data_IF_064497619352
#
_entry.id   IF_064497619352
#
_cell.length_a   1.000
_cell.length_b   1.000
_cell.length_c   1.000
_cell.angle_alpha   90.00
_cell.angle_beta   90.00
_cell.angle_gamma   90.00
#
_symmetry.space_group_name_H-M   'P 1'
#
loop_
_entity.id
_entity.type
_entity.pdbx_description
1 polymer ?
#
# COMPACT_ATOMS: atom_id res chain seq x y z
N UNK A 1 11.65 17.93 -26.25
CA UNK A 1 11.91 17.77 -24.65
C UNK A 1 12.76 17.01 -24.22
N UNK A 2 13.62 18.06 -23.66
CA UNK A 2 15.02 17.99 -22.76
C UNK A 2 14.62 16.40 -21.79
N UNK A 3 16.14 16.01 -21.60
CA UNK A 3 16.02 14.66 -20.86
C UNK A 3 16.51 15.42 -19.21
N UNK A 4 15.68 14.71 -18.71
CA UNK A 4 15.74 15.16 -17.18
C UNK A 4 16.42 13.94 -16.49
N UNK A 5 17.60 13.89 -15.66
CA UNK A 5 18.15 13.11 -14.50
C UNK A 5 18.13 13.84 -13.64
N UNK A 6 17.50 12.67 -12.72
CA UNK A 6 17.71 13.45 -11.15
C UNK A 6 18.39 12.46 -9.99
N UNK A 7 19.49 13.53 -9.20
CA UNK A 7 20.22 13.20 -8.35
C UNK A 7 20.13 13.44 -7.35
N UNK A 8 19.88 12.09 -6.08
CA UNK A 8 19.69 12.58 -5.11
C UNK A 8 20.39 12.00 -3.79
N UNK A 9 20.21 12.26 -2.48
CA UNK A 9 21.12 11.92 -1.23
C UNK A 9 20.45 13.08 -0.21
N UNK A 10 21.37 12.15 0.94
CA UNK A 10 21.41 13.07 2.37
C UNK A 10 22.19 13.93 2.07
N UNK A 11 22.58 14.97 3.36
CA UNK A 11 23.88 16.19 2.66
C UNK A 11 25.10 15.12 3.11
N UNK A 12 26.30 15.29 2.64
CA UNK A 12 27.18 14.80 2.30
C UNK A 12 27.26 13.26 1.47
N UNK A 13 26.51 13.26 1.29
CA UNK A 13 26.00 11.58 0.04
C UNK A 13 27.19 11.61 -0.97
N UNK A 14 27.72 12.47 -1.38
CA UNK A 14 28.53 12.70 -2.39
C UNK A 14 27.92 12.67 -3.78
N UNK A 15 26.61 13.32 -3.87
CA UNK A 15 25.40 13.56 -5.03
C UNK A 15 26.21 14.49 -5.94
N UNK A 16 26.69 16.13 -5.35
CA UNK A 16 27.25 16.94 -6.43
C UNK A 16 28.39 16.05 -7.32
N UNK A 17 29.33 15.65 -6.37
CA UNK A 17 30.74 15.32 -6.84
C UNK A 17 29.83 13.98 -8.11
N UNK A 18 29.05 13.53 -7.91
CA UNK A 18 28.79 12.14 -8.53
C UNK A 18 28.01 12.87 -9.94
N UNK A 19 27.42 13.90 -9.83
CA UNK A 19 26.70 15.23 -10.73
C UNK A 19 27.40 15.67 -11.56
N UNK A 20 28.61 16.23 -10.61
CA UNK A 20 29.83 16.92 -11.97
C UNK A 20 30.50 15.53 -12.55
N UNK A 21 30.68 14.59 -12.36
CA UNK A 21 30.97 13.68 -13.03
C UNK A 21 30.47 13.59 -13.99
N UNK A 22 28.99 13.15 -14.01
CA UNK A 22 28.17 12.82 -15.23
C UNK A 22 28.43 13.92 -16.32
N UNK A 23 28.38 14.69 -15.88
CA UNK A 23 28.34 16.26 -16.80
C UNK A 23 29.35 16.34 -17.69
N UNK A 24 30.24 16.74 -16.81
CA UNK A 24 32.01 16.10 -17.35
C UNK A 24 32.11 14.99 -18.22
N UNK A 25 31.00 13.93 -18.47
CA UNK A 25 31.04 13.02 -19.08
C UNK A 25 30.31 12.77 -20.69
N UNK A 26 29.81 13.65 -20.56
CA UNK A 26 28.95 14.49 -21.92
C UNK A 26 30.06 15.78 -22.64
N UNK A 27 29.40 15.74 -24.00
CA UNK A 27 29.95 16.65 -24.77
C UNK A 27 28.71 17.67 -25.16
N UNK A 28 28.96 18.98 -25.24
CA UNK A 28 29.04 20.55 -25.60
C UNK A 28 28.93 21.35 -24.76
N UNK A 29 28.46 22.39 -25.06
CA UNK A 29 28.09 23.50 -23.81
C UNK A 29 27.77 23.17 -22.34
N UNK A 30 28.31 23.15 -21.17
CA UNK A 30 28.12 22.84 -19.72
C UNK A 30 27.93 23.90 -19.01
N UNK A 31 26.94 24.08 -18.33
CA UNK A 31 26.56 25.22 -17.63
C UNK A 31 26.13 24.62 -16.06
N UNK A 32 26.45 25.42 -15.09
CA UNK A 32 26.40 25.33 -13.56
C UNK A 32 25.33 25.62 -13.29
N UNK A 33 23.84 25.56 -12.90
CA UNK A 33 23.35 26.36 -12.31
C UNK A 33 23.44 26.56 -10.75
N UNK A 34 23.84 27.79 -10.15
CA UNK A 34 23.96 27.72 -8.58
C UNK A 34 22.69 28.39 -7.88
N UNK A 35 22.20 27.39 -6.95
CA UNK A 35 20.89 27.74 -6.38
C UNK A 35 21.13 29.12 -5.17
N UNK A 36 22.22 28.56 -4.19
CA UNK A 36 22.70 28.78 -3.15
C UNK A 36 22.97 30.32 -3.06
N UNK A 37 22.24 31.13 -2.03
CA UNK A 37 22.56 32.63 -1.76
C UNK A 37 23.57 32.66 -0.39
N UNK A 38 24.53 33.79 -1.22
CA UNK A 38 26.08 34.46 0.04
C UNK A 38 24.85 35.26 0.61
N UNK A 39 24.48 34.33 1.60
CA UNK A 39 23.76 35.16 2.72
C UNK A 39 24.64 35.26 4.16
N UNK A 40 25.70 34.32 4.00
CA UNK A 40 26.40 34.50 5.62
C UNK A 40 27.95 34.19 4.63
N UNK A 41 29.10 34.02 5.96
CA UNK A 41 30.22 33.99 5.53
C UNK A 41 30.18 32.74 5.35
N UNK A 42 29.75 31.25 5.79
CA UNK A 42 29.30 30.02 5.60
C UNK A 42 29.16 30.03 4.14
N UNK A 43 28.22 30.61 3.86
CA UNK A 43 27.66 29.88 2.51
C UNK A 43 28.70 30.64 1.45
N UNK A 44 29.13 31.70 1.74
CA UNK A 44 30.38 32.65 0.75
C UNK A 44 31.49 31.58 0.96
N UNK A 45 32.22 31.21 1.51
CA UNK A 45 33.18 29.87 1.83
C UNK A 45 32.52 28.89 1.14
N UNK A 46 31.95 28.44 1.01
CA UNK A 46 31.25 27.07 0.35
C UNK A 46 31.18 27.63 -1.04
N UNK A 47 30.45 29.00 -1.26
CA UNK A 47 30.45 28.91 -2.89
C UNK A 47 31.97 29.10 -3.61
N UNK A 48 32.91 29.64 -2.71
CA UNK A 48 34.07 29.81 -3.04
C UNK A 48 35.01 28.32 -3.37
N UNK A 49 34.76 27.74 -1.91
CA UNK A 49 35.15 26.51 -2.30
C UNK A 49 34.72 25.26 -3.19
N UNK A 50 33.10 25.80 -3.62
CA UNK A 50 33.09 24.95 -4.87
C UNK A 50 33.18 25.50 -6.26
N UNK A 51 33.85 26.86 -6.39
CA UNK A 51 33.94 27.37 -7.65
C UNK A 51 35.93 27.05 -7.53
N UNK A 52 36.60 26.70 -6.73
CA UNK A 52 37.84 26.59 -6.97
C UNK A 52 37.74 24.17 -7.36
N UNK A 53 36.49 23.94 -6.87
CA UNK A 53 36.37 22.31 -7.07
C UNK A 53 36.39 22.16 -8.37
N UNK A 54 35.65 23.33 -9.05
CA UNK A 54 34.98 23.11 -10.60
C UNK A 54 35.72 23.81 -12.23
N UNK A 55 37.33 24.70 -11.19
CA UNK A 55 37.64 25.08 -12.09
C UNK A 55 38.31 24.77 -13.40
N UNK A 56 38.73 23.30 -13.34
CA UNK A 56 39.08 22.15 -14.34
C UNK A 56 38.08 21.76 -14.96
N UNK A 57 36.48 22.13 -14.87
CA UNK A 57 35.79 21.05 -14.93
C UNK A 57 35.06 21.86 -16.48
N UNK A 58 35.41 22.92 -17.05
CA UNK A 58 34.93 23.67 -18.01
C UNK A 58 33.33 23.79 -17.94
N UNK A 59 32.49 24.64 -16.91
CA UNK A 59 31.14 25.03 -16.50
C UNK A 59 31.27 26.13 -16.62
N UNK A 60 29.97 26.81 -17.38
CA UNK A 60 29.88 28.03 -17.30
C UNK A 60 28.83 28.27 -15.89
N UNK A 61 29.06 29.14 -15.23
CA UNK A 61 28.35 29.23 -13.99
C UNK A 61 27.88 30.02 -13.78
N UNK A 62 25.97 29.85 -13.62
CA UNK A 62 25.09 30.99 -13.76
C UNK A 62 24.73 30.80 -12.54
N UNK A 63 24.47 32.26 -11.70
CA UNK A 63 24.08 32.24 -10.11
C UNK A 63 22.93 32.55 -10.56
N UNK A 64 21.75 31.55 -10.42
CA UNK A 64 20.28 31.84 -10.74
C UNK A 64 19.65 31.65 -9.11
N UNK A 65 19.47 31.93 -8.19
CA UNK A 65 18.95 31.51 -6.78
C UNK A 65 17.22 31.21 -6.97
N UNK A 66 16.64 32.04 -8.08
CA UNK A 66 15.85 32.22 -8.76
C UNK A 66 15.07 31.85 -9.88
N UNK A 67 14.31 31.43 -10.77
CA UNK A 67 13.76 31.82 -11.91
C UNK A 67 14.73 30.99 -13.07
N UNK A 68 14.91 29.80 -12.30
CA UNK A 68 15.97 28.51 -13.36
C UNK A 68 15.72 28.62 -15.11
N UNK A 69 14.18 28.51 -15.01
CA UNK A 69 13.44 28.56 -16.25
C UNK A 69 14.21 29.74 -17.27
N UNK A 70 14.38 30.98 -16.56
CA UNK A 70 14.82 32.09 -17.58
C UNK A 70 16.23 32.32 -17.45
N UNK A 71 17.22 31.04 -16.96
CA UNK A 71 18.62 31.07 -17.22
C UNK A 71 19.04 31.22 -19.00
N UNK A 72 20.46 31.61 -18.90
CA UNK A 72 21.25 31.97 -20.18
C UNK A 72 21.76 30.93 -20.69
N UNK A 73 20.75 29.53 -20.82
CA UNK A 73 21.54 28.86 -21.39
C UNK A 73 21.06 28.02 -22.88
N UNK A 74 22.07 27.57 -23.50
CA UNK A 74 21.62 27.17 -25.10
C UNK A 74 20.84 26.30 -25.34
N UNK A 75 19.92 26.22 -26.26
CA UNK A 75 19.13 24.90 -26.56
C UNK A 75 19.93 23.28 -26.45
N UNK A 76 21.14 23.31 -26.83
CA UNK A 76 21.53 21.84 -26.72
C UNK A 76 22.73 21.78 -25.85
N UNK A 77 22.58 22.98 -24.82
CA UNK A 77 23.43 22.53 -23.83
C UNK A 77 23.28 21.51 -22.53
N UNK A 78 23.82 21.54 -21.63
CA UNK A 78 23.83 20.23 -20.56
C UNK A 78 24.11 21.22 -18.98
N UNK A 79 22.72 20.57 -18.52
CA UNK A 79 22.75 21.99 -17.43
C UNK A 79 23.00 20.89 -16.10
N UNK A 80 23.77 21.41 -15.36
CA UNK A 80 23.81 20.85 -14.06
C UNK A 80 23.18 22.00 -13.28
N UNK A 81 21.88 21.45 -12.46
CA UNK A 81 21.12 22.26 -11.57
C UNK A 81 21.57 21.77 -10.03
N UNK A 82 22.29 22.73 -9.12
CA UNK A 82 22.49 22.44 -7.93
C UNK A 82 22.22 23.87 -6.80
N UNK A 83 21.03 23.94 -5.86
CA UNK A 83 20.20 22.46 -5.70
C UNK A 83 19.16 22.78 -5.66
N UNK A 84 18.16 22.12 -5.94
CA UNK A 84 16.57 21.83 -6.02
C UNK A 84 15.87 22.55 -4.78
N UNK A 85 16.90 22.14 -3.50
CA UNK A 85 16.03 22.62 -2.42
C UNK A 85 16.53 23.60 -1.83
N UNK A 86 17.69 24.41 -1.97
CA UNK A 86 17.64 25.63 -2.25
C UNK A 86 16.54 26.75 -3.35
N UNK A 87 16.48 26.13 -4.26
CA UNK A 87 15.75 27.05 -4.71
C UNK A 87 14.34 26.84 -4.85
N UNK A 88 13.56 25.60 -4.19
CA UNK A 88 12.76 26.08 -3.25
C UNK A 88 12.77 26.05 -2.16
N UNK A 89 13.55 26.53 -1.22
CA UNK A 89 13.56 27.21 -0.07
C UNK A 89 13.36 28.85 -0.52
N UNK A 90 14.45 29.24 -1.31
CA UNK A 90 14.05 30.76 -1.69
C UNK A 90 12.83 30.69 -2.20
N UNK A 91 12.44 30.05 -3.05
CA UNK A 91 10.97 29.99 -3.62
C UNK A 91 9.54 30.46 -2.49
N UNK A 92 9.83 29.55 -1.26
CA UNK A 92 9.08 29.18 -0.48
C UNK A 92 9.31 30.72 0.19
N UNK A 93 10.31 31.05 1.01
CA UNK A 93 10.80 32.26 2.01
C UNK A 93 10.42 33.25 1.52
N UNK A 94 10.69 33.91 0.13
CA UNK A 94 11.27 35.38 -0.03
C UNK A 94 10.24 35.27 -1.26
N UNK A 95 9.65 34.61 -2.09
CA UNK A 95 9.18 35.02 -3.33
C UNK A 95 7.51 34.72 -3.25
N UNK A 96 7.07 33.94 -2.24
CA UNK A 96 5.85 32.93 -2.44
C UNK A 96 5.80 32.28 -3.12
N UNK A 97 6.70 31.36 -3.40
CA UNK A 97 6.34 30.48 -4.43
C UNK A 97 6.26 29.07 -3.61
N UNK A 98 6.20 28.14 -4.37
CA UNK A 98 5.53 26.62 -3.52
C UNK A 98 5.82 25.74 -4.97
N UNK A 99 5.92 24.62 -4.15
CA UNK A 99 5.88 22.65 -4.84
C UNK A 99 5.56 23.00 -6.05
N UNK A 100 4.59 23.92 -6.72
CA UNK A 100 4.10 23.59 -7.93
C UNK A 100 5.25 24.58 -8.94
N UNK A 101 4.96 26.44 -8.33
CA UNK A 101 5.79 27.10 -9.28
C UNK A 101 7.30 26.53 -9.80
N UNK A 102 7.89 26.09 -8.19
CA UNK A 102 9.72 25.53 -8.51
C UNK A 102 9.06 24.32 -10.06
N UNK A 103 8.45 23.56 -10.10
CA UNK A 103 8.38 22.52 -10.63
C UNK A 103 8.53 22.66 -12.16
N UNK A 104 7.61 23.74 -12.30
CA UNK A 104 6.77 24.26 -13.92
C UNK A 104 8.58 25.30 -14.27
N UNK A 105 8.89 25.80 -13.09
CA UNK A 105 10.46 26.68 -13.76
C UNK A 105 11.27 25.55 -14.21
N UNK A 106 11.59 24.63 -13.06
CA UNK A 106 12.66 23.73 -13.60
C UNK A 106 12.02 23.13 -15.10
N UNK A 107 10.93 22.50 -15.48
CA UNK A 107 10.78 22.14 -16.51
C UNK A 107 10.39 22.93 -17.71
N UNK A 108 10.61 24.34 -17.35
CA UNK A 108 11.06 25.39 -18.28
C UNK A 108 12.44 25.51 -19.31
N UNK A 109 13.04 25.38 -18.09
CA UNK A 109 14.41 24.85 -18.03
C UNK A 109 14.97 23.56 -18.81
N UNK A 110 14.39 22.43 -18.26
CA UNK A 110 14.54 21.06 -19.24
C UNK A 110 13.95 21.17 -20.30
N UNK A 111 12.95 22.19 -20.77
CA UNK A 111 12.86 22.06 -22.09
C UNK A 111 13.77 23.05 -22.88
N UNK A 112 14.04 23.46 -22.32
CA UNK A 112 15.10 24.27 -23.23
C UNK A 112 16.70 23.96 -22.94
N UNK A 113 16.83 22.57 -22.88
CA UNK A 113 18.64 22.28 -22.93
C UNK A 113 18.39 20.81 -23.16
N UNK A 114 19.29 20.43 -23.69
CA UNK A 114 18.88 18.80 -24.37
C UNK A 114 19.03 17.88 -22.93
N UNK A 115 19.48 17.86 -21.79
CA UNK A 115 20.04 17.28 -20.65
C UNK A 115 20.72 18.05 -19.60
N UNK A 116 19.49 17.83 -18.40
CA UNK A 116 19.05 18.82 -17.25
C UNK A 116 19.36 17.69 -16.16
N UNK A 117 20.26 17.87 -15.03
CA UNK A 117 21.19 17.08 -14.16
C UNK A 117 20.61 17.99 -13.15
N UNK A 118 19.65 17.54 -12.19
CA UNK A 118 18.74 17.92 -11.28
C UNK A 118 19.30 17.24 -9.91
N UNK A 119 19.82 18.19 -8.83
CA UNK A 119 20.21 17.75 -7.26
C UNK A 119 20.00 18.22 -6.63
N UNK A 120 19.45 16.88 -5.35
CA UNK A 120 18.04 17.23 -4.68
C UNK A 120 19.05 16.44 -3.85
N UNK A 121 18.49 16.96 -2.22
CA UNK A 121 17.93 16.65 -0.75
C UNK A 121 17.06 15.18 -0.61
N UNK A 122 17.22 14.20 0.20
CA UNK A 122 16.21 13.13 0.08
C UNK A 122 16.73 12.97 1.78
N UNK A 123 15.74 12.04 2.42
CA UNK A 123 15.73 11.66 3.37
C UNK A 123 15.28 12.65 4.90
N UNK A 124 14.59 14.13 4.55
CA UNK A 124 14.51 14.37 5.45
C UNK A 124 12.92 14.23 5.98
N UNK A 125 12.80 14.33 7.36
CA UNK A 125 11.30 13.98 8.09
C UNK A 125 10.52 15.12 8.68
N UNK A 126 9.54 14.90 8.03
CA UNK A 126 8.74 16.21 8.89
C UNK A 126 8.49 16.15 10.34
N UNK A 127 8.47 15.17 10.72
CA UNK A 127 8.13 14.60 12.51
C UNK A 127 9.73 14.90 13.23
N UNK A 128 8.74 16.18 14.16
CA UNK A 128 9.49 16.30 14.54
C UNK A 128 9.98 17.97 14.43
N UNK A 129 9.30 18.62 13.72
CA UNK A 129 9.68 20.31 13.17
C UNK A 129 8.16 20.51 12.88
N UNK A 130 8.09 21.60 13.32
CA UNK A 130 6.79 22.97 13.64
C UNK A 130 6.82 23.80 12.31
N UNK A 131 5.32 24.45 12.31
CA UNK A 131 5.37 25.26 11.42
C UNK A 131 5.90 25.69 9.92
N UNK A 132 6.75 26.53 9.66
CA UNK A 132 7.42 26.57 8.22
C UNK A 132 8.22 25.59 7.76
N UNK A 133 8.89 24.78 8.66
CA UNK A 133 10.35 23.74 7.95
C UNK A 133 8.91 22.62 8.16
N UNK A 134 8.47 22.00 8.54
CA UNK A 134 7.68 20.97 8.13
C UNK A 134 6.97 20.95 7.14
N UNK A 135 6.58 22.56 6.65
CA UNK A 135 5.58 22.72 5.41
C UNK A 135 6.73 22.34 4.30
N UNK A 136 7.98 23.10 4.26
CA UNK A 136 8.98 23.04 3.18
C UNK A 136 9.65 21.50 3.27
N UNK A 137 9.49 20.56 4.30
CA UNK A 137 9.90 18.99 4.20
C UNK A 137 8.58 18.44 3.25
N UNK A 138 7.38 19.07 3.51
CA UNK A 138 6.06 18.11 2.72
C UNK A 138 6.71 18.96 1.34
N UNK A 139 6.99 20.16 0.86
CA UNK A 139 6.83 20.37 -0.45
C UNK A 139 8.27 20.01 -1.05
N UNK A 140 9.24 20.16 -0.55
CA UNK A 140 10.74 19.29 -1.09
C UNK A 140 10.34 17.52 -1.35
N UNK A 141 9.21 17.02 -0.64
CA UNK A 141 9.35 15.54 -0.55
C UNK A 141 8.01 15.67 -2.12
N UNK A 142 6.69 16.42 -1.68
CA UNK A 142 6.29 16.29 -3.58
C UNK A 142 7.08 16.99 -4.44
N UNK A 143 8.14 17.99 -4.94
CA UNK A 143 9.06 18.69 -5.73
C UNK A 143 10.01 17.10 -6.24
N UNK A 144 10.11 16.97 -5.08
CA UNK A 144 11.51 15.82 -5.30
C UNK A 144 10.66 13.96 -5.92
N UNK A 145 9.47 14.03 -5.47
CA UNK A 145 8.11 13.38 -6.77
C UNK A 145 7.89 13.21 -7.09
N UNK A 146 7.47 14.67 -7.92
CA UNK A 146 7.34 14.70 -9.48
C UNK A 146 8.48 14.79 -10.20
N UNK A 147 10.01 15.16 -9.73
CA UNK A 147 10.84 14.97 -10.52
C UNK A 147 11.37 13.84 -11.04
N UNK A 148 11.20 13.08 -9.73
CA UNK A 148 11.13 11.18 -9.73
C UNK A 148 10.51 10.93 -11.32
N UNK A 149 9.15 11.22 -10.78
CA UNK A 149 8.30 10.53 -11.74
C UNK A 149 8.36 11.24 -13.14
N UNK A 150 9.13 11.77 -13.48
CA UNK A 150 9.43 12.86 -14.64
C UNK A 150 10.92 12.43 -15.22
N UNK A 151 11.48 12.28 -14.16
CA UNK A 151 12.94 11.90 -14.77
C UNK A 151 13.46 10.43 -15.53
N UNK A 152 13.83 10.56 -16.80
CA UNK A 152 14.54 9.62 -17.62
C UNK A 152 14.73 8.20 -16.86
N UNK A 153 15.87 8.79 -15.83
CA UNK A 153 17.03 8.39 -14.92
C UNK A 153 17.03 9.03 -13.63
N UNK A 154 16.88 8.22 -12.76
CA UNK A 154 16.95 8.67 -11.12
C UNK A 154 18.15 8.06 -10.28
N UNK A 155 18.99 8.64 -9.58
CA UNK A 155 20.03 8.02 -8.99
C UNK A 155 20.39 8.56 -7.18
N UNK A 156 20.26 7.83 -6.05
CA UNK A 156 20.11 7.61 -5.12
C UNK A 156 21.51 7.58 -4.42
N UNK A 157 21.91 8.05 -4.04
CA UNK A 157 23.50 8.31 -3.39
C UNK A 157 23.38 8.24 -1.39
N UNK A 158 24.78 7.46 -1.31
CA UNK A 158 24.92 7.17 0.00
C UNK A 158 26.41 6.99 0.38
N UNK A 159 26.91 7.62 1.27
CA UNK A 159 28.48 7.59 1.34
C UNK A 159 29.03 7.31 0.50
N UNK A 160 29.27 7.99 -0.87
CA UNK A 160 30.07 8.48 -2.17
C UNK A 160 29.95 6.96 -3.44
N UNK A 161 28.72 6.00 -3.05
CA UNK A 161 28.10 5.28 -3.28
C UNK A 161 26.26 5.36 -4.08
N UNK A 162 26.53 4.75 -5.36
CA UNK A 162 25.08 4.17 -6.01
C UNK A 162 24.65 3.62 -5.40
N UNK A 163 23.22 4.04 -4.86
CA UNK A 163 22.17 2.74 -4.01
C UNK A 163 21.62 2.14 -5.30
N UNK A 164 21.40 1.18 -5.11
CA UNK A 164 20.62 0.18 -6.13
C UNK A 164 19.24 0.92 -6.32
N UNK A 165 18.72 0.64 -7.36
CA UNK A 165 17.32 1.59 -8.17
C UNK A 165 16.66 0.49 -7.05
N UNK A 166 15.89 1.16 -6.09
CA UNK A 166 14.41 0.32 -5.53
C UNK A 166 13.49 0.25 -6.53
N UNK A 167 13.62 -0.95 -7.15
CA UNK A 167 12.50 -1.61 -8.03
C UNK A 167 11.48 -1.57 -7.50
N UNK A 168 10.37 -1.63 -8.80
CA UNK A 168 8.76 -1.47 -8.34
C UNK A 168 8.58 -3.05 -7.49
N UNK A 169 9.42 -3.80 -8.23
CA UNK A 169 9.20 -5.44 -7.54
C UNK A 169 9.28 -5.20 -5.99
N UNK A 170 10.18 -4.73 -5.46
CA UNK A 170 10.49 -4.67 -4.42
C UNK A 170 9.34 -4.02 -3.39
N UNK A 171 8.84 -3.26 -4.47
CA UNK A 171 7.69 -2.68 -3.41
C UNK A 171 6.63 -2.99 -3.39
N UNK A 172 6.12 -4.07 -4.56
CA UNK A 172 4.97 -4.97 -4.14
C UNK A 172 5.36 -5.99 -3.45
N UNK A 173 6.68 -6.49 -3.19
CA UNK A 173 6.97 -7.25 -2.31
C UNK A 173 6.35 -7.09 -0.96
N UNK A 174 7.38 -5.75 -0.52
CA UNK A 174 6.86 -5.03 0.79
C UNK A 174 5.29 -5.14 1.10
N UNK A 175 4.43 -4.57 0.05
CA UNK A 175 3.09 -4.50 -0.01
C UNK A 175 2.53 -5.71 0.26
N UNK A 176 2.88 -6.84 -0.58
CA UNK A 176 2.28 -8.40 0.16
C UNK A 176 2.68 -8.81 1.54
N UNK A 177 4.12 -8.28 1.79
CA UNK A 177 4.64 -9.06 3.07
C UNK A 177 3.77 -8.40 4.26
N UNK A 178 2.98 -6.86 4.09
CA UNK A 178 2.34 -6.08 4.88
C UNK A 178 1.09 -6.60 4.92
N UNK A 179 0.42 -7.13 4.00
CA UNK A 179 -0.55 -7.44 3.87
C UNK A 179 -0.76 -9.24 5.06
N UNK A 180 0.42 -9.85 4.20
CA UNK A 180 0.20 -11.02 5.49
C UNK A 180 1.12 -11.19 6.51
N UNK A 181 1.52 -10.15 7.11
CA UNK A 181 1.88 -9.33 8.35
C UNK A 181 0.53 -9.05 9.05
N UNK A 182 -0.36 -8.25 8.68
CA UNK A 182 -1.20 -8.03 8.80
C UNK A 182 -2.54 -8.90 9.36
N UNK A 183 -2.83 -9.61 7.99
CA UNK A 183 -3.84 -10.16 8.22
C UNK A 183 -3.70 -11.66 8.32
N UNK A 184 -2.39 -12.46 8.35
CA UNK A 184 -2.27 -13.85 9.33
C UNK A 184 -1.23 -13.61 10.52
N UNK A 185 -1.03 -14.76 11.17
CA UNK A 185 -0.52 -15.13 12.28
C UNK A 185 0.90 -15.74 11.98
N UNK A 186 1.00 -15.91 10.54
CA UNK A 186 2.87 -16.38 9.96
C UNK A 186 3.52 -15.89 10.01
N UNK A 187 4.61 -16.38 10.70
CA UNK A 187 5.67 -15.10 10.93
C UNK A 187 5.98 -14.76 9.33
N UNK A 188 6.11 -13.59 9.40
CA UNK A 188 6.72 -12.89 8.22
C UNK A 188 7.74 -11.73 8.27
N UNK A 189 8.88 -11.20 7.60
CA UNK A 189 9.24 -9.83 8.03
C UNK A 189 8.43 -8.61 8.09
N UNK A 190 8.66 -7.52 8.77
CA UNK A 190 8.12 -6.79 8.84
C UNK A 190 8.46 -5.23 8.33
N UNK A 191 7.71 -4.21 7.69
CA UNK A 191 8.19 -3.54 7.21
C UNK A 191 7.16 -1.79 7.53
N UNK A 192 7.87 -1.07 7.92
CA UNK A 192 7.36 0.25 8.53
C UNK A 192 6.76 0.77 7.20
N UNK A 193 5.23 0.84 7.53
CA UNK A 193 4.24 1.44 7.03
C UNK A 193 4.58 2.36 6.46
N UNK A 194 4.61 2.94 5.23
CA UNK A 194 4.56 3.97 4.31
C UNK A 194 3.84 4.37 3.32
N UNK A 195 3.35 5.52 2.53
CA UNK A 195 2.23 5.69 1.45
C UNK A 195 2.86 5.01 0.79
N UNK A 196 4.30 4.51 0.06
CA UNK A 196 4.26 3.83 -1.24
C UNK A 196 4.39 2.32 -1.24
N UNK A 197 4.54 1.43 0.33
CA UNK A 197 4.52 0.05 0.37
C UNK A 197 2.82 -0.61 0.57
N UNK A 198 1.99 1.07 1.30
CA UNK A 198 0.73 0.38 1.60
C UNK A 198 -0.28 0.76 -0.09
N UNK A 199 0.21 1.04 -0.62
CA UNK A 199 -0.68 1.96 -1.79
C UNK A 199 -1.14 0.49 -2.93
N UNK A 200 -0.46 -0.54 -2.55
CA UNK A 200 -1.06 -2.31 -3.07
C UNK A 200 -1.38 -3.02 -2.33
N UNK A 201 -1.26 -2.70 -0.56
CA UNK A 201 -1.23 -4.09 0.33
C UNK A 201 -2.34 -4.59 0.11
N UNK A 202 -3.65 -3.66 0.33
CA UNK A 202 -4.93 -4.40 -0.26
C UNK A 202 -5.17 -5.51 -0.46
N UNK A 203 -4.20 -5.30 -2.15
CA UNK A 203 -4.46 -6.27 -3.21
C UNK A 203 -4.06 -7.61 -3.27
N UNK A 204 -3.42 -7.92 -2.06
CA UNK A 204 -2.63 -8.74 -1.59
C UNK A 204 -3.74 -9.80 -0.42
N UNK A 205 -4.54 -8.84 0.35
CA UNK A 205 -5.56 -9.68 0.90
C UNK A 205 -5.46 -10.96 0.62
N UNK A 206 -5.93 -11.68 -0.70
CA UNK A 206 -6.53 -12.73 -1.20
C UNK A 206 -5.42 -13.42 -0.87
N UNK A 207 -4.26 -13.47 -0.65
CA UNK A 207 -2.74 -13.93 -0.76
C UNK A 207 -3.29 -15.06 1.04
N UNK A 208 -3.79 -13.97 1.71
CA UNK A 208 -3.99 -14.98 3.02
C UNK A 208 -5.18 -15.82 3.09
N UNK A 209 -6.17 -15.67 2.07
CA UNK A 209 -7.36 -16.93 1.66
C UNK A 209 -6.24 -18.19 0.99
N UNK A 210 -5.59 -17.86 0.04
CA UNK A 210 -4.08 -18.96 -0.10
C UNK A 210 -3.76 -19.66 1.10
N UNK A 211 -3.32 -18.74 2.03
CA UNK A 211 -2.77 -19.45 3.50
C UNK A 211 -3.69 -20.52 4.33
N UNK A 212 -4.79 -19.62 4.02
CA UNK A 212 -5.92 -20.42 4.69
C UNK A 212 -6.06 -21.79 3.44
N UNK A 213 -6.52 -21.97 2.53
CA UNK A 213 -6.65 -22.75 1.43
C UNK A 213 -5.56 -23.84 1.79
N UNK A 214 -3.87 -23.73 1.30
CA UNK A 214 -3.16 -24.68 2.09
C UNK A 214 -2.82 -25.18 2.92
N UNK A 215 -3.10 -24.37 4.12
CA UNK A 215 -3.73 -25.54 6.01
C UNK A 215 -4.83 -26.26 5.47
N UNK A 216 -6.14 -25.56 4.67
CA UNK A 216 -7.03 -26.63 4.93
C UNK A 216 -6.65 -27.62 4.03
N UNK A 217 -5.62 -27.73 2.46
CA UNK A 217 -5.37 -28.67 2.10
C UNK A 217 -4.95 -29.71 2.42
N UNK A 218 -3.74 -29.37 2.93
CA UNK A 218 -3.18 -30.02 3.85
C UNK A 218 -3.44 -31.07 5.34
N UNK A 219 -4.80 -30.78 5.62
CA UNK A 219 -5.31 -31.22 6.74
C UNK A 219 -5.88 -32.00 5.91
N UNK A 220 -6.44 -31.96 4.95
CA UNK A 220 -7.60 -32.67 3.76
C UNK A 220 -6.61 -34.29 3.67
N UNK A 221 -5.15 -33.74 3.62
CA UNK A 221 -4.25 -34.67 2.57
C UNK A 221 -3.75 -35.87 4.05
N UNK A 222 -3.56 -34.84 5.24
CA UNK A 222 -3.50 -35.42 6.43
C UNK A 222 -4.55 -36.96 7.16
N UNK A 223 -5.51 -36.21 6.98
CA UNK A 223 -7.02 -36.90 7.43
C UNK A 223 -7.23 -37.71 6.57
N UNK A 224 -6.77 -37.85 5.31
CA UNK A 224 -6.93 -39.33 4.22
C UNK A 224 -5.92 -40.28 4.60
N UNK A 225 -4.57 -39.55 4.88
CA UNK A 225 -3.34 -40.39 5.43
C UNK A 225 -3.67 -41.49 6.50
N UNK A 226 -4.82 -41.17 7.35
CA UNK A 226 -4.83 -41.69 8.95
C UNK A 226 -5.52 -41.91 8.93
N UNK A 227 -6.42 -42.09 7.94
CA UNK A 227 -8.27 -42.64 8.27
C UNK A 227 -8.55 -41.81 9.26
N UNK A 228 -8.77 -40.44 9.49
CA UNK A 228 -9.24 -40.09 10.43
C UNK A 228 -11.16 -39.72 10.51
N UNK A 229 -11.84 -39.76 11.40
CA UNK A 229 -13.25 -39.17 10.93
C UNK A 229 -13.68 -38.21 11.54
N UNK A 230 -14.73 -37.98 10.32
CA UNK A 230 -15.21 -36.67 9.74
C UNK A 230 -15.26 -35.71 10.90
N UNK A 231 -15.69 -35.83 11.34
CA UNK A 231 -16.06 -35.21 12.70
C UNK A 231 -14.87 -34.21 13.63
N UNK A 232 -13.92 -35.05 14.01
CA UNK A 232 -12.77 -34.46 14.11
C UNK A 232 -11.34 -33.60 12.74
N UNK A 233 -11.98 -34.45 11.93
CA UNK A 233 -11.63 -33.45 10.44
C UNK A 233 -12.36 -31.69 10.47
N UNK A 234 -13.44 -32.26 10.83
CA UNK A 234 -14.20 -30.71 10.57
C UNK A 234 -14.13 -29.39 11.69
N UNK A 235 -14.15 -30.49 12.87
CA UNK A 235 -13.87 -28.89 13.84
C UNK A 235 -12.45 -28.67 13.88
N UNK A 236 -11.54 -29.75 13.42
CA UNK A 236 -10.16 -28.90 13.06
C UNK A 236 -10.41 -28.06 11.98
N UNK A 237 -10.60 -28.26 10.64
CA UNK A 237 -11.10 -27.30 10.05
C UNK A 237 -11.97 -26.27 9.78
N UNK A 238 -12.68 -25.88 11.09
CA UNK A 238 -13.46 -24.83 12.35
C UNK A 238 -12.56 -23.62 12.38
N UNK A 239 -11.56 -24.19 12.92
CA UNK A 239 -10.80 -23.79 13.37
C UNK A 239 -9.24 -23.29 13.05
N UNK A 240 -9.11 -23.81 11.25
CA UNK A 240 -7.72 -23.62 10.57
C UNK A 240 -8.31 -22.28 10.44
N UNK A 241 -8.77 -21.29 9.73
CA UNK A 241 -8.92 -19.97 9.39
C UNK A 241 -8.46 -19.26 10.83
N UNK A 242 -8.96 -19.36 11.46
CA UNK A 242 -8.58 -18.83 12.76
C UNK A 242 -7.27 -18.88 13.60
N UNK A 243 -6.68 -19.80 13.72
CA UNK A 243 -5.26 -20.09 13.62
C UNK A 243 -4.66 -19.39 12.60
N UNK A 244 -4.75 -19.40 11.25
CA UNK A 244 -3.92 -18.86 10.58
C UNK A 244 -3.88 -17.27 10.64
N UNK A 245 -5.10 -16.76 10.73
CA UNK A 245 -5.17 -15.23 10.74
C UNK A 245 -4.78 -14.80 11.96
N UNK A 246 -4.50 -15.61 13.05
CA UNK A 246 -4.91 -15.29 14.60
C UNK A 246 -6.02 -14.78 15.03
N UNK A 247 -6.96 -14.92 14.63
CA UNK A 247 -8.37 -14.61 15.11
C UNK A 247 -9.24 -13.26 14.57
N UNK A 248 -8.52 -12.09 14.14
CA UNK A 248 -8.61 -10.95 13.76
C UNK A 248 -9.56 -10.76 12.76
N UNK A 249 -10.30 -12.20 12.36
CA UNK A 249 -11.41 -12.21 11.96
C UNK A 249 -12.57 -12.68 12.72
N UNK A 250 -12.45 -13.27 13.26
CA UNK A 250 -13.34 -13.76 14.26
C UNK A 250 -13.28 -12.88 15.23
N UNK A 251 -12.44 -12.09 15.67
CA UNK A 251 -12.37 -11.31 16.70
C UNK A 251 -13.53 -9.71 15.94
N UNK A 252 -13.18 -9.53 15.00
CA UNK A 252 -15.02 -8.54 14.28
C UNK A 252 -15.62 -9.10 14.20
N UNK A 253 -16.25 -10.45 14.16
CA UNK A 253 -17.07 -11.26 13.93
C UNK A 253 -17.94 -11.03 15.54
N UNK A 254 -17.10 -11.48 16.55
CA UNK A 254 -17.60 -11.28 17.95
C UNK A 254 -17.97 -10.05 18.39
N UNK A 255 -17.74 -8.70 17.82
CA UNK A 255 -17.60 -7.66 18.04
C UNK A 255 -18.86 -6.90 17.25
N UNK A 256 -18.73 -7.26 16.10
CA UNK A 256 -20.03 -6.78 15.66
C UNK A 256 -21.50 -7.33 15.66
N UNK A 257 -21.12 -8.83 16.14
CA UNK A 257 -22.78 -9.54 17.19
C UNK A 257 -22.81 -8.81 18.10
N UNK A 258 -22.26 -8.72 19.08
CA UNK A 258 -21.98 -7.89 20.41
C UNK A 258 -22.84 -6.24 20.45
N UNK A 259 -21.90 -5.44 19.28
CA UNK A 259 -22.56 -3.90 19.36
C UNK A 259 -23.98 -4.46 18.75
N UNK A 260 -24.24 -5.36 17.83
CA UNK A 260 -25.72 -5.72 17.20
C UNK A 260 -26.40 -5.84 18.36
N UNK A 261 -26.43 -6.46 19.18
CA UNK A 261 -27.10 -7.14 20.37
C UNK A 261 -27.34 -6.15 21.14
N UNK A 262 -26.78 -4.74 21.16
CA UNK A 262 -27.20 -3.80 22.05
C UNK A 262 -28.32 -2.81 21.72
N UNK A 263 -28.86 -3.29 20.61
CA UNK A 263 -29.62 -2.75 19.77
C UNK A 263 -29.68 -0.92 20.00
N UNK A 264 -28.55 -0.64 20.04
CA UNK A 264 -28.56 1.05 20.36
C UNK A 264 -28.37 1.89 19.03
N UNK A 265 -27.76 2.86 19.06
CA UNK A 265 -27.53 3.36 18.03
C UNK A 265 -26.41 3.46 17.44
N UNK A 266 -25.73 4.04 15.76
CA UNK A 266 -24.71 3.38 15.79
C UNK A 266 -23.51 3.97 16.12
N UNK A 267 -23.69 5.61 16.70
CA UNK A 267 -22.44 5.72 17.45
C UNK A 267 -22.20 5.35 18.58
N UNK A 268 -23.21 4.72 19.61
CA UNK A 268 -22.57 3.75 20.32
C UNK A 268 -22.48 2.27 20.44
N UNK A 269 -22.45 1.50 19.10
CA UNK A 269 -22.45 0.21 18.71
C UNK A 269 -20.83 0.21 18.40
N UNK A 270 -20.44 1.19 17.54
CA UNK A 270 -19.07 1.83 17.20
C UNK A 270 -18.65 2.05 18.14
N UNK A 271 -18.40 2.63 19.50
CA UNK A 271 -18.12 2.32 20.80
C UNK A 271 -18.02 1.36 21.53
N UNK A 272 -18.94 0.18 21.49
CA UNK A 272 -18.81 -1.23 22.19
C UNK A 272 -17.88 -2.02 21.14
N UNK A 273 -17.79 -2.04 19.97
CA UNK A 273 -16.47 -2.55 18.84
C UNK A 273 -15.26 -1.98 19.21
N UNK A 274 -15.07 -0.85 20.13
CA UNK A 274 -13.42 -0.66 21.08
C UNK A 274 -13.54 -1.07 22.00
N UNK A 275 -14.88 -1.70 23.26
CA UNK A 275 -14.14 -1.93 24.20
C UNK A 275 -13.53 -3.14 23.72
N UNK A 276 -12.58 -3.65 24.56
CA UNK A 276 -11.71 -4.84 24.76
C UNK A 276 -12.32 -6.10 25.46
N UNK A 277 -13.64 -5.81 25.97
CA UNK A 277 -14.45 -6.52 26.85
C UNK A 277 -15.26 -7.12 26.25
N UNK A 278 -15.47 -8.77 26.23
CA UNK A 278 -15.90 -9.65 25.43
C UNK A 278 -17.54 -9.76 26.14
N UNK A 279 -18.62 -9.29 25.09
CA UNK A 279 -20.10 -9.33 26.25
C UNK A 279 -20.49 -11.24 26.02
N UNK A 280 -21.76 -11.06 26.72
CA UNK A 280 -22.31 -12.68 26.37
C UNK A 280 -22.68 -13.09 25.32
N UNK A 281 -23.30 -11.99 24.39
CA UNK A 281 -23.71 -12.35 23.01
C UNK A 281 -22.76 -12.87 22.19
N UNK A 282 -21.19 -11.98 22.32
CA UNK A 282 -20.16 -12.50 21.46
C UNK A 282 -19.54 -14.21 21.63
N UNK A 283 -19.74 -14.50 23.25
CA UNK A 283 -19.79 -15.90 23.17
C UNK A 283 -20.37 -16.34 22.42
N UNK A 284 -22.19 -16.70 22.93
CA UNK A 284 -22.80 -17.45 22.29
C UNK A 284 -22.94 -17.45 20.66
N UNK A 285 -23.09 -16.32 20.32
CA UNK A 285 -22.93 -16.33 18.85
C UNK A 285 -21.76 -16.59 18.10
N UNK A 286 -20.42 -16.87 18.62
CA UNK A 286 -19.01 -17.35 18.72
C UNK A 286 -19.37 -19.23 18.48
N UNK A 287 -19.83 -19.01 19.48
CA UNK A 287 -20.31 -20.70 20.14
C UNK A 287 -21.13 -21.44 18.40
N UNK A 288 -22.58 -20.74 18.44
CA UNK A 288 -22.89 -20.85 17.06
C UNK A 288 -22.44 -21.13 16.14
N UNK A 289 -21.61 -20.05 15.69
CA UNK A 289 -20.98 -19.93 14.08
C UNK A 289 -19.78 -20.96 14.24
N UNK A 290 -19.47 -21.83 15.08
CA UNK A 290 -18.30 -22.64 15.28
C UNK A 290 -18.84 -24.03 14.96
N UNK A 291 -20.11 -24.08 15.34
CA UNK A 291 -21.06 -25.15 15.28
C UNK A 291 -21.57 -25.54 14.20
N UNK A 292 -21.95 -24.94 13.28
CA UNK A 292 -22.43 -24.50 11.84
C UNK A 292 -21.65 -24.40 11.14
N UNK A 293 -20.12 -24.19 11.42
CA UNK A 293 -19.06 -24.43 10.04
C UNK A 293 -19.02 -25.54 10.47
N UNK A 294 -18.68 -26.07 11.58
CA UNK A 294 -18.23 -27.78 11.84
C UNK A 294 -18.93 -28.60 10.97
N UNK A 295 -20.56 -28.10 11.37
CA UNK A 295 -21.62 -29.19 10.98
C UNK A 295 -21.42 -28.98 9.63
N UNK A 296 -21.62 -27.89 8.59
CA UNK A 296 -21.42 -27.78 7.04
C UNK A 296 -20.15 -28.32 7.05
N UNK A 297 -19.02 -28.28 7.43
CA UNK A 297 -17.85 -28.45 7.06
C UNK A 297 -17.42 -30.38 7.28
N UNK A 298 -18.43 -30.90 8.29
CA UNK A 298 -18.43 -32.13 7.98
C UNK A 298 -19.11 -33.05 7.02
N UNK A 299 -20.56 -32.85 6.52
CA UNK A 299 -21.21 -33.17 5.64
C UNK A 299 -20.80 -32.87 4.15
N UNK A 300 -19.43 -31.24 3.95
CA UNK A 300 -19.15 -31.22 2.48
C UNK A 300 -17.73 -31.79 2.35
N UNK A 301 -17.23 -32.38 3.61
CA UNK A 301 -15.85 -33.42 3.79
C UNK A 301 -16.69 -34.86 3.40
N UNK A 302 -17.94 -35.66 4.10
CA UNK A 302 -18.19 -36.79 4.16
C UNK A 302 -18.67 -36.82 1.89
N UNK A 303 -19.29 -35.77 1.63
CA UNK A 303 -19.57 -35.28 0.26
C UNK A 303 -18.21 -35.24 -0.52
N UNK A 304 -17.35 -35.27 0.08
CA UNK A 304 -16.28 -35.03 -0.81
C UNK A 304 -15.86 -33.94 -1.67
N UNK A 305 -16.14 -32.94 -1.08
CA UNK A 305 -16.45 -31.33 -1.72
C UNK A 305 -15.34 -30.47 -1.13
N UNK A 306 -14.52 -30.94 -0.26
CA UNK A 306 -13.90 -29.74 0.93
C UNK A 306 -12.72 -28.93 0.17
N UNK A 307 -11.84 -29.43 -1.38
CA UNK A 307 -11.55 -28.47 -1.51
C UNK A 307 -12.28 -27.43 -2.00
N UNK A 308 -13.24 -27.28 -2.14
CA UNK A 308 -14.12 -26.29 -3.01
C UNK A 308 -13.98 -25.16 -2.18
N UNK A 309 -13.60 -25.29 -0.70
CA UNK A 309 -13.34 -23.89 0.18
C UNK A 309 -11.93 -23.42 0.19
N UNK A 310 -10.94 -23.99 -0.54
CA UNK A 310 -9.75 -23.43 -0.52
C UNK A 310 -9.89 -22.54 -1.39
N UNK A 311 -10.25 -22.11 -2.70
CA UNK A 311 -10.70 -21.08 -3.81
C UNK A 311 -11.82 -20.11 -2.72
N UNK A 312 -12.78 -20.52 -2.06
CA UNK A 312 -13.68 -20.20 -1.06
C UNK A 312 -12.93 -18.63 -0.32
N UNK A 313 -11.99 -19.35 0.40
CA UNK A 313 -11.16 -18.69 0.86
C UNK A 313 -10.53 -16.79 0.52
N UNK A 314 -9.94 -17.58 -1.14
CA UNK A 314 -9.34 -16.17 -1.68
C UNK A 314 -10.56 -15.21 -2.29
N UNK A 315 -11.99 -16.05 -2.88
CA UNK A 315 -13.04 -15.43 -2.83
C UNK A 315 -13.04 -14.33 -1.67
N UNK A 316 -13.49 -14.65 -0.51
CA UNK A 316 -14.43 -14.11 0.62
C UNK A 316 -13.59 -12.86 1.28
N UNK A 317 -12.12 -13.10 0.67
CA UNK A 317 -10.67 -11.39 0.95
C UNK A 317 -11.13 -10.98 0.11
N UNK A 318 -11.06 -11.27 -1.64
CA UNK A 318 -11.43 -10.53 -2.71
C UNK A 318 -12.67 -9.73 -2.54
N UNK A 319 -13.49 -9.90 -1.88
CA UNK A 319 -14.99 -9.29 -1.75
C UNK A 319 -15.06 -8.64 -1.10
N UNK A 320 -14.43 -8.95 0.31
CA UNK A 320 -14.08 -7.83 1.69
C UNK A 320 -12.95 -7.11 0.96
N UNK A 321 -12.05 -7.09 0.37
CA UNK A 321 -11.33 -6.12 -0.08
C UNK A 321 -12.06 -5.40 -1.11
N UNK A 322 -12.61 -5.65 -2.05
CA UNK A 322 -13.54 -5.04 -2.94
C UNK A 322 -14.59 -3.96 -2.13
N UNK A 323 -15.31 -4.32 -0.67
CA UNK A 323 -16.25 -3.68 0.42
C UNK A 323 -15.33 -2.43 0.73
N UNK A 324 -14.12 -2.78 1.15
CA UNK A 324 -13.33 -1.92 2.20
C UNK A 324 -12.92 -1.11 0.92
N UNK A 325 -12.33 -0.85 -0.02
CA UNK A 325 -11.54 -0.27 -1.06
C UNK A 325 -13.15 0.68 -1.60
N UNK A 326 -14.23 0.14 -1.67
CA UNK A 326 -15.17 1.31 -2.57
C UNK A 326 -16.35 1.55 -1.46
N UNK A 327 -16.42 1.09 -0.38
CA UNK A 327 -17.44 1.22 0.62
C UNK A 327 -17.17 2.96 1.64
N UNK A 328 -17.73 3.36 2.01
CA UNK A 328 -16.98 4.53 3.11
C UNK A 328 -16.99 4.08 4.04
N UNK A 329 -15.69 5.08 4.76
CA UNK A 329 -14.86 4.07 6.27
C UNK A 329 -15.64 4.85 7.23
N UNK A 330 -16.89 3.85 7.92
CA UNK A 330 -17.18 4.46 9.30
C UNK A 330 -16.24 5.12 10.28
N UNK A 331 -15.42 4.89 10.16
CA UNK A 331 -14.11 5.34 11.36
C UNK A 331 -12.89 5.85 10.68
N UNK A 332 -12.62 7.30 10.88
CA UNK A 332 -11.27 8.09 10.54
C UNK A 332 -10.31 8.03 11.14
N UNK A 333 -10.23 6.86 11.47
CA UNK A 333 -9.33 6.57 12.26
C UNK A 333 -8.78 4.65 12.15
N UNK A 334 -7.99 4.45 12.51
CA UNK A 334 -7.12 2.30 12.73
C UNK A 334 -7.06 1.64 11.50
N UNK A 335 -6.75 0.58 11.94
CA UNK A 335 -5.59 -0.39 10.48
C UNK A 335 -6.73 -0.36 9.42
N UNK A 336 -8.06 -0.97 8.97
CA UNK A 336 -8.73 -0.29 7.74
C UNK A 336 -8.41 1.03 7.58
N UNK A 337 -8.61 2.08 8.02
CA UNK A 337 -8.31 3.43 7.33
C UNK A 337 -6.88 3.58 6.77
N UNK A 338 -5.93 2.78 7.61
CA UNK A 338 -4.38 3.15 7.68
C UNK A 338 -4.45 2.34 5.83
N UNK A 339 -5.49 1.06 5.85
CA UNK A 339 -5.10 0.16 4.67
C UNK A 339 -5.94 0.75 3.22
N UNK A 340 -6.95 1.79 3.36
CA UNK A 340 -7.56 2.22 2.66
C UNK A 340 -7.51 3.97 1.79
N UNK A 341 -6.84 4.51 2.88
CA UNK A 341 -6.63 6.05 2.86
C UNK A 341 -5.88 6.58 1.94
N UNK A 342 -4.62 6.20 1.54
CA UNK A 342 -3.07 6.10 0.30
C UNK A 342 -3.25 4.95 -0.63
N UNK A 343 -4.74 4.28 -1.15
CA UNK A 343 -4.81 2.94 -1.67
C UNK A 343 -5.20 3.81 -3.58
N UNK A 344 -3.97 3.01 -4.19
CA UNK A 344 -4.79 3.25 -5.52
C UNK A 344 -5.53 2.77 -5.92
N UNK A 345 -7.20 3.23 -6.01
CA UNK A 345 -8.59 2.57 -5.80
C UNK A 345 -8.49 1.61 -7.13
N UNK A 346 -8.47 2.33 -8.06
CA UNK A 346 -8.77 1.78 -9.66
C UNK A 346 -8.09 0.31 -9.90
N UNK A 347 -6.55 0.64 -9.17
CA UNK A 347 -5.89 -1.05 -9.36
C UNK A 347 -5.84 -1.38 -8.39
N UNK A 348 -6.48 -1.38 -7.19
CA UNK A 348 -7.19 -2.33 -6.06
C UNK A 348 -8.23 -3.23 -6.43
N UNK A 349 -9.40 -2.63 -7.14
CA UNK A 349 -10.81 -2.56 -7.51
C UNK A 349 -10.59 -3.45 -8.63
N UNK A 350 -9.98 -3.59 -9.81
CA UNK A 350 -9.46 -4.41 -10.88
C UNK A 350 -8.53 -5.51 -10.23
N UNK A 351 -7.58 -5.30 -9.65
CA UNK A 351 -6.98 -6.38 -9.25
C UNK A 351 -7.79 -7.69 -8.12
N UNK A 352 -8.63 -7.10 -7.02
CA UNK A 352 -9.55 -7.80 -6.20
C UNK A 352 -10.42 -8.24 -7.56
N UNK A 353 -11.25 -7.56 -8.08
CA UNK A 353 -11.97 -8.07 -9.17
C UNK A 353 -11.79 -9.55 -9.83
N UNK A 354 -10.61 -9.56 -10.54
CA UNK A 354 -9.86 -10.29 -11.55
C UNK A 354 -9.89 -11.32 -10.47
N UNK A 355 -8.83 -12.08 -9.33
CA UNK A 355 -8.73 -12.52 -8.34
C UNK A 355 -10.04 -12.85 -8.05
N UNK A 356 -11.06 -12.55 -7.51
CA UNK A 356 -12.27 -12.86 -7.10
C UNK A 356 -12.95 -13.69 -8.42
N UNK A 357 -13.22 -13.06 -9.90
CA UNK A 357 -13.90 -13.76 -10.94
C UNK A 357 -12.76 -15.31 -11.03
N UNK A 358 -11.58 -15.51 -11.10
CA UNK A 358 -10.74 -16.83 -10.67
C UNK A 358 -11.03 -17.65 -9.95
N UNK A 359 -11.26 -16.95 -8.84
CA UNK A 359 -11.72 -18.02 -7.93
C UNK A 359 -12.37 -18.30 -7.63
N UNK A 360 -13.80 -17.66 -8.36
CA UNK A 360 -15.35 -17.99 -8.52
C UNK A 360 -15.23 -19.33 -9.70
N UNK A 361 -14.32 -18.90 -10.91
CA UNK A 361 -14.36 -19.59 -11.78
C UNK A 361 -14.07 -20.93 -11.74
N UNK A 362 -12.69 -20.91 -10.59
CA UNK A 362 -12.16 -22.50 -10.14
C UNK A 362 -13.01 -22.89 -9.31
N UNK A 363 -13.88 -22.51 -8.58
CA UNK A 363 -14.84 -23.17 -7.78
C UNK A 363 -16.05 -24.02 -9.01
N UNK A 364 -16.42 -22.87 -9.74
CA UNK A 364 -17.91 -23.51 -10.80
C UNK A 364 -16.77 -24.89 -11.97
N UNK A 365 -15.62 -24.83 -12.02
CA UNK A 365 -14.82 -25.66 -12.57
C UNK A 365 -14.40 -27.20 -11.99
N UNK A 366 -14.31 -26.80 -10.52
CA UNK A 366 -13.86 -27.94 -9.68
C UNK A 366 -15.28 -28.66 -9.44
N UNK A 367 -16.55 -27.88 -9.42
CA UNK A 367 -17.83 -28.60 -9.29
C UNK A 367 -18.87 -27.26 -9.95
N UNK A 368 -19.57 -27.67 -11.22
CA UNK A 368 -20.56 -26.79 -11.41
C UNK A 368 -22.10 -26.64 -11.10
N UNK A 369 -21.83 -27.34 -9.96
CA UNK A 369 -23.20 -27.33 -9.44
C UNK A 369 -22.84 -27.28 -7.63
N UNK A 370 -21.94 -27.28 -6.92
CA UNK A 370 -21.44 -27.29 -5.79
C UNK A 370 -20.64 -26.17 -5.85
N UNK A 371 -19.93 -26.13 -6.60
CA UNK A 371 -19.34 -24.71 -6.67
C UNK A 371 -20.15 -23.21 -7.67
N UNK A 372 -20.61 -24.04 -7.86
CA UNK A 372 -22.01 -22.62 -8.81
C UNK A 372 -23.17 -22.25 -7.63
N UNK A 373 -23.30 -22.94 -7.02
CA UNK A 373 -23.99 -22.52 -5.27
C UNK A 373 -23.51 -21.66 -4.55
N UNK A 374 -22.42 -22.48 -4.16
CA UNK A 374 -21.53 -21.76 -3.29
C UNK A 374 -20.76 -19.78 -3.54
N UNK A 375 -20.57 -20.26 -5.44
CA UNK A 375 -20.52 -18.51 -5.86
C UNK A 375 -21.33 -17.83 -5.79
N UNK A 376 -23.01 -18.18 -5.81
CA UNK A 376 -24.03 -17.61 -5.67
C UNK A 376 -24.63 -17.07 -4.30
N UNK A 377 -24.12 -18.08 -3.30
CA UNK A 377 -24.29 -17.51 -1.97
C UNK A 377 -23.34 -16.80 -1.70
N UNK A 378 -22.26 -16.87 -1.62
CA UNK A 378 -20.99 -15.58 -1.58
C UNK A 378 -21.54 -13.75 -2.25
N UNK A 379 -22.02 -14.17 -3.63
CA UNK A 379 -22.35 -13.10 -4.19
C UNK A 379 -23.38 -12.36 -3.61
N UNK A 380 -24.18 -13.09 -2.90
CA UNK A 380 -25.53 -12.59 -1.95
C UNK A 380 -25.20 -11.98 -0.76
N UNK A 381 -24.29 -12.91 -0.28
CA UNK A 381 -23.54 -12.66 1.43
C UNK A 381 -23.24 -11.04 1.14
N UNK A 382 -22.18 -11.00 0.00
CA UNK A 382 -21.71 -9.59 -0.22
C UNK A 382 -22.72 -8.31 -0.70
N UNK A 383 -24.09 -8.54 -1.45
CA UNK A 383 -24.74 -7.82 -1.63
C UNK A 383 -25.20 -7.37 -0.41
N UNK A 384 -25.59 -8.35 0.30
CA UNK A 384 -26.62 -8.47 1.98
C UNK A 384 -25.50 -7.57 3.00
N UNK A 385 -24.11 -7.64 2.79
CA UNK A 385 -22.98 -6.81 3.55
C UNK A 385 -23.34 -5.52 3.59
N UNK A 386 -23.13 -5.19 2.32
CA UNK A 386 -23.36 -3.67 1.56
C UNK A 386 -24.17 -2.71 1.73
N UNK A 387 -25.28 -3.57 2.26
CA UNK A 387 -26.59 -2.77 2.91
C UNK A 387 -26.60 -2.69 4.55
N UNK A 388 -25.69 -3.68 4.87
CA UNK A 388 -26.05 -4.29 5.99
C UNK A 388 -24.89 -3.18 6.54
N UNK A 389 -23.92 -2.91 6.45
CA UNK A 389 -22.25 -2.17 6.69
C UNK A 389 -22.82 -0.78 6.75
N UNK A 390 -23.90 0.22 5.59
CA UNK A 390 -24.27 1.42 5.66
C UNK A 390 -25.57 1.20 6.60
N UNK A 391 -26.83 0.94 6.53
CA UNK A 391 -27.73 0.82 6.93
C UNK A 391 -27.19 0.57 8.28
N UNK A 392 -26.18 -0.12 9.38
CA UNK A 392 -26.32 -0.21 10.56
C UNK A 392 -25.00 0.52 10.96
N UNK A 393 -24.17 1.26 10.23
CA UNK A 393 -22.62 1.57 10.79
C UNK A 393 -22.41 3.15 10.06
N UNK A 394 -23.19 3.22 9.14
CA UNK A 394 -23.28 4.28 8.00
C UNK A 394 -21.89 4.42 7.27
N UNK A 395 -21.11 2.75 7.68
CA UNK A 395 -20.00 2.61 6.42
C UNK A 395 -19.21 1.10 6.75
N UNK A 396 -17.87 0.76 6.27
CA UNK A 396 -17.04 -0.14 6.82
C UNK A 396 -15.87 0.01 7.85
N UNK A 397 -15.61 -0.67 8.97
CA UNK A 397 -15.09 -1.11 9.91
C UNK A 397 -13.69 -2.07 9.39
N UNK A 398 -12.67 -2.14 10.42
CA UNK A 398 -12.07 -3.98 10.65
C UNK A 398 -12.79 -4.70 10.96
N UNK A 399 -14.04 -4.41 11.81
CA UNK A 399 -14.70 -5.65 12.45
C UNK A 399 -15.80 -5.96 11.64
N UNK A 400 -16.55 -4.76 11.08
CA UNK A 400 -17.28 -5.09 10.06
C UNK A 400 -16.70 -6.02 8.85
N UNK A 401 -15.27 -5.63 8.49
CA UNK A 401 -15.24 -6.66 7.52
C UNK A 401 -14.67 -8.37 7.96
N UNK A 402 -14.42 -8.19 9.50
CA UNK A 402 -14.08 -9.52 9.36
C UNK A 402 -15.35 -10.48 9.86
N UNK A 403 -16.45 -9.76 10.18
CA UNK A 403 -17.78 -9.75 10.59
C UNK A 403 -18.19 -10.44 8.73
N UNK A 404 -18.00 -9.65 7.99
CA UNK A 404 -18.53 -10.58 6.35
C UNK A 404 -18.04 -11.59 6.24
N UNK A 405 -16.36 -11.35 6.44
CA UNK A 405 -15.60 -12.57 5.85
C UNK A 405 -15.98 -14.16 6.74
N UNK A 406 -16.29 -14.15 7.51
CA UNK A 406 -16.77 -14.83 8.68
C UNK A 406 -18.20 -15.36 7.91
N UNK A 407 -19.25 -14.77 7.91
CA UNK A 407 -20.61 -15.12 7.01
C UNK A 407 -20.58 -15.33 5.96
N UNK A 408 -19.36 -14.92 5.15
CA UNK A 408 -19.35 -15.28 3.55
C UNK A 408 -18.41 -16.36 3.46
N UNK A 409 -17.92 -16.74 4.54
CA UNK A 409 -17.10 -18.48 4.14
C UNK A 409 -18.19 -19.28 4.92
N UNK A 410 -19.25 -18.94 5.72
CA UNK A 410 -20.17 -19.90 6.06
C UNK A 410 -21.36 -20.12 5.05
N UNK A 411 -21.68 -19.13 4.39
CA UNK A 411 -22.58 -18.98 3.33
C UNK A 411 -21.80 -19.35 2.11
N UNK A 412 -20.73 -19.26 2.14
CA UNK A 412 -20.18 -20.31 0.96
C UNK A 412 -20.04 -21.72 0.72
N UNK A 413 -20.17 -22.51 1.97
CA UNK A 413 -19.99 -23.79 2.95
C UNK A 413 -21.29 -23.79 3.00
N UNK A 414 -22.39 -23.11 3.22
CA UNK A 414 -23.71 -23.55 2.89
C UNK A 414 -23.92 -23.76 1.60
N UNK A 415 -23.87 -22.88 0.25
CA UNK A 415 -24.03 -23.10 -0.65
C UNK A 415 -23.12 -24.44 -1.61
N UNK A 416 -21.81 -24.97 -1.32
CA UNK A 416 -21.44 -26.20 -1.49
C UNK A 416 -22.02 -27.16 -0.67
N UNK A 417 -22.90 -27.75 0.38
CA UNK A 417 -23.24 -28.41 0.68
C UNK A 417 -24.59 -28.55 0.00
N UNK A 418 -25.66 -27.52 -0.62
CA UNK A 418 -26.62 -26.92 -1.24
C UNK A 418 -26.62 -27.99 -2.36
N UNK A 419 -25.35 -27.69 -3.53
CA UNK A 419 -25.02 -27.71 -4.37
C UNK A 419 -24.42 -29.03 -4.69
N UNK A 420 -24.07 -29.35 -3.72
CA UNK A 420 -23.36 -31.01 -3.43
C UNK A 420 -24.95 -32.07 -3.64
N UNK A 421 -26.15 -31.78 -3.04
CA UNK A 421 -27.52 -32.22 -3.08
C UNK A 421 -27.84 -32.46 -4.51
N UNK A 422 -27.22 -31.53 -5.46
CA UNK A 422 -27.97 -31.58 -6.80
C UNK A 422 -27.23 -32.02 -7.70
#
# INVERSE_FOLDING_TARGET
MGTLIMISGANGSGKSRYAERIVARTTGERYYIATMRPCSEENLQRIEKHREQRKDLQFTTLECPYQVGAAAVERDGVVLLEDVSNLLANAMFERGGDEASVYADIEALCSRCRLLVAVTITGLRADGYDGETAAYIRALNGLNQRLYDRAAAAVAMKDARRLPKRETSMRLFESLLIALSTYSAVPVPQFDWNEKNMRYAICFFPAVGVLCGAALWLWAVLAQATGMSGVLFAAIAACLPILVTGGIHMDGYLDTVDALSSHQTCEKKLAIMKDANCGAFAVIYGGVYLLAYAGFAYEVFAAGHILLICPLFVLSRALSGLCAVNLPNARKSGMLCAFTSGVQRRTATVALTLVGLAAAAGMVWMSPTAGGMAAAFVAVSALKYRRFALAQFGGVTGDTSGFFLQLCELCGLIGVWIGGLL
#
